data_IF_666218150039
#
_entry.id   IF_666218150039
#
_cell.length_a   1.000
_cell.length_b   1.000
_cell.length_c   1.000
_cell.angle_alpha   90.00
_cell.angle_beta   90.00
_cell.angle_gamma   90.00
#
_symmetry.space_group_name_H-M   'P 1'
#
loop_
_entity.id
_entity.type
_entity.pdbx_description
1 polymer ?
#
# COMPACT_ATOMS: atom_id res chain seq x y z
N UNK A 1 -14.32 24.96 5.72
CA UNK A 1 -14.09 24.10 4.46
C UNK A 1 -12.79 23.73 4.54
N UNK A 2 -13.06 22.22 4.59
CA UNK A 2 -12.14 21.69 4.88
C UNK A 2 -11.48 20.75 3.21
N UNK A 3 -10.14 21.58 2.40
CA UNK A 3 -9.92 21.25 1.50
C UNK A 3 -9.66 19.83 1.82
N UNK A 4 -10.38 18.35 1.01
CA UNK A 4 -9.81 17.30 1.44
C UNK A 4 -8.44 16.74 0.89
N UNK A 5 -7.78 17.62 -0.45
CA UNK A 5 -6.98 16.97 -0.75
C UNK A 5 -5.36 17.83 0.22
N UNK A 6 -5.75 18.33 1.35
CA UNK A 6 -4.53 18.73 2.05
C UNK A 6 -4.71 18.09 3.57
N UNK A 7 -5.55 17.45 4.01
CA UNK A 7 -5.75 16.94 4.87
C UNK A 7 -4.67 16.35 5.48
N UNK A 8 -4.09 16.67 6.96
CA UNK A 8 -3.04 16.10 7.61
C UNK A 8 -2.93 14.59 7.46
N UNK A 9 -4.53 13.88 7.60
CA UNK A 9 -4.46 12.29 8.03
C UNK A 9 -6.04 12.57 7.14
N UNK A 10 -6.17 11.07 6.61
CA UNK A 10 -7.40 10.65 5.88
C UNK A 10 -7.48 9.59 6.75
N UNK A 11 -8.53 9.20 6.79
CA UNK A 11 -9.37 8.46 7.95
C UNK A 11 -10.02 7.17 6.62
N UNK A 12 -9.99 5.69 6.54
CA UNK A 12 -10.32 4.72 6.10
C UNK A 12 -10.96 4.29 6.74
N UNK A 13 -12.42 3.44 6.44
CA UNK A 13 -12.88 2.37 7.51
C UNK A 13 -14.36 2.48 7.53
N UNK A 14 -14.41 1.85 8.44
CA UNK A 14 -16.04 1.49 8.78
C UNK A 14 -16.20 2.04 10.86
N UNK A 15 -17.22 2.65 11.37
CA UNK A 15 -17.48 3.08 12.17
C UNK A 15 -19.17 3.39 12.52
N UNK A 16 -19.09 2.44 13.81
CA UNK A 16 -20.71 2.19 13.75
C UNK A 16 -20.68 3.22 15.08
N UNK A 17 -21.39 4.41 15.63
CA UNK A 17 -21.70 4.97 16.84
C UNK A 17 -23.19 4.91 16.28
N UNK A 18 -23.65 4.62 18.34
CA UNK A 18 -25.16 4.55 18.10
C UNK A 18 -25.93 5.82 18.19
N UNK A 19 -25.48 7.59 18.52
CA UNK A 19 -25.73 7.99 18.21
C UNK A 19 -25.80 9.26 16.88
N UNK A 20 -24.94 8.57 16.28
CA UNK A 20 -24.25 9.19 15.18
C UNK A 20 -24.70 8.18 13.84
N UNK A 21 -24.93 6.75 14.12
CA UNK A 21 -25.53 5.63 12.89
C UNK A 21 -24.38 5.41 12.43
N UNK A 22 -23.69 5.20 11.15
CA UNK A 22 -22.75 4.47 10.78
C UNK A 22 -22.18 5.71 9.60
N UNK A 23 -20.44 5.57 9.83
CA UNK A 23 -19.75 6.65 9.06
C UNK A 23 -18.78 5.07 8.69
N UNK A 24 -18.50 5.64 7.16
CA UNK A 24 -18.19 5.25 6.13
C UNK A 24 -16.89 6.20 5.48
N UNK A 25 -15.95 5.73 6.04
CA UNK A 25 -14.86 6.73 5.08
C UNK A 25 -14.05 5.85 4.02
N UNK A 26 -13.74 6.34 2.62
CA UNK A 26 -13.39 6.11 0.98
C UNK A 26 -12.20 6.53 1.13
N UNK A 27 -11.52 5.99 0.63
CA UNK A 27 -9.80 6.69 -0.22
C UNK A 27 -10.08 7.23 -2.07
N UNK A 28 -9.94 8.19 -2.11
CA UNK A 28 -10.10 8.23 -3.52
C UNK A 28 -8.19 8.78 -4.31
N UNK A 29 -7.71 8.33 -4.92
CA UNK A 29 -5.77 8.69 -4.67
C UNK A 29 -5.37 8.37 -6.13
N UNK A 30 -4.83 9.54 -6.86
CA UNK A 30 -3.75 9.38 -7.75
C UNK A 30 -2.67 8.65 -7.51
N UNK A 31 -2.20 7.72 -8.49
CA UNK A 31 -0.73 7.20 -8.48
C UNK A 31 -0.13 7.49 -9.80
N UNK A 32 1.17 7.75 -9.15
CA UNK A 32 2.23 8.09 -10.07
C UNK A 32 3.29 7.15 -9.88
N UNK A 33 4.57 7.24 -11.44
CA UNK A 33 5.30 6.58 -11.60
C UNK A 33 6.42 7.12 -10.33
N UNK A 34 7.66 5.89 -9.81
CA UNK A 34 8.49 6.27 -8.90
C UNK A 34 9.67 7.61 -9.35
N UNK A 35 9.69 7.49 -10.66
CA UNK A 35 10.73 8.11 -11.26
C UNK A 35 10.08 9.64 -12.13
N UNK A 36 10.95 10.21 -12.46
CA UNK A 36 10.37 11.20 -13.66
C UNK A 36 11.04 11.02 -14.78
N UNK A 37 11.62 9.72 -14.75
CA UNK A 37 11.84 9.15 -16.34
C UNK A 37 10.86 7.39 -16.80
N UNK A 38 10.99 7.24 -17.67
CA UNK A 38 10.59 6.44 -18.78
C UNK A 38 10.87 5.27 -17.73
N UNK A 39 9.64 4.13 -17.19
CA UNK A 39 9.79 2.99 -16.76
C UNK A 39 9.89 1.78 -17.37
N UNK A 40 10.98 0.78 -18.12
CA UNK A 40 11.13 0.00 -18.78
C UNK A 40 11.04 -1.18 -17.89
N UNK A 41 10.45 -2.27 -18.52
CA UNK A 41 10.55 -4.08 -17.98
C UNK A 41 11.63 -4.09 -18.97
N UNK A 42 12.25 -5.25 -18.14
CA UNK A 42 13.01 -6.39 -18.96
C UNK A 42 12.32 -7.75 -20.17
N UNK A 43 13.30 -7.93 -20.52
CA UNK A 43 12.32 -8.80 -21.61
C UNK A 43 11.64 -10.20 -21.24
N UNK A 44 10.39 -10.93 -21.39
CA UNK A 44 10.16 -11.33 -20.41
C UNK A 44 9.11 -11.39 -19.07
N UNK A 45 9.30 -9.79 -18.86
CA UNK A 45 8.89 -9.55 -17.21
C UNK A 45 7.40 -10.27 -16.92
N UNK A 46 7.56 -10.42 -15.70
CA UNK A 46 6.03 -11.26 -15.21
C UNK A 46 5.53 -10.62 -13.98
N UNK A 47 4.90 -10.04 -13.32
CA UNK A 47 4.69 -9.49 -12.12
C UNK A 47 4.44 -10.63 -11.27
N UNK A 48 5.03 -10.29 -10.60
CA UNK A 48 4.57 -11.21 -9.13
C UNK A 48 3.43 -11.08 -8.36
N UNK A 49 4.17 -9.81 -7.43
CA UNK A 49 2.80 -9.25 -6.98
C UNK A 49 2.73 -7.79 -7.03
N UNK A 50 1.46 -7.48 -6.52
CA UNK A 50 1.31 -5.72 -6.82
C UNK A 50 0.53 -5.68 -4.97
N UNK A 51 1.33 -5.05 -4.26
CA UNK A 51 0.63 -4.72 -3.08
C UNK A 51 0.32 -2.88 -2.97
N UNK A 52 -0.56 -2.64 -2.61
CA UNK A 52 -1.19 -1.14 -2.18
C UNK A 52 -1.13 -1.31 -0.54
N UNK A 53 0.19 -0.33 0.03
CA UNK A 53 0.24 -0.27 1.23
C UNK A 53 -0.77 0.84 2.16
N UNK A 54 -1.26 0.74 3.23
CA UNK A 54 -1.92 2.08 3.61
C UNK A 54 -1.27 2.05 5.19
N UNK A 55 -0.09 3.35 5.24
CA UNK A 55 0.53 2.86 6.22
C UNK A 55 -0.33 3.34 7.45
N UNK A 56 -0.36 2.86 9.00
CA UNK A 56 -0.93 3.75 10.12
C UNK A 56 -0.26 5.06 10.77
N UNK A 57 -0.63 5.67 11.18
CA UNK A 57 0.11 6.11 12.35
C UNK A 57 0.45 5.29 13.59
N UNK A 58 1.53 4.90 14.02
CA UNK A 58 1.91 4.88 15.20
C UNK A 58 3.33 5.39 15.93
N UNK A 59 3.30 5.40 17.60
CA UNK A 59 4.34 5.60 18.27
C UNK A 59 5.58 4.34 17.75
N UNK A 60 6.66 4.05 18.33
CA UNK A 60 7.64 3.49 18.78
C UNK A 60 8.02 3.31 20.21
N UNK A 61 7.24 2.23 20.79
CA UNK A 61 7.80 1.87 22.28
C UNK A 61 8.88 1.28 22.71
N UNK A 62 9.82 1.09 22.41
CA UNK A 62 10.88 0.41 22.78
C UNK A 62 11.46 -0.38 21.98
N UNK A 63 11.64 -1.92 22.61
CA UNK A 63 12.19 -3.00 21.42
C UNK A 63 11.54 -4.12 21.97
N UNK A 64 11.34 -5.31 21.14
CA UNK A 64 10.33 -6.77 21.58
C UNK A 64 11.00 -7.46 21.02
N UNK A 65 11.30 -8.93 21.42
CA UNK A 65 11.81 -10.03 20.73
C UNK A 65 11.54 -10.27 19.19
N UNK A 66 12.12 -10.26 18.45
CA UNK A 66 11.75 -11.08 17.11
C UNK A 66 11.06 -12.15 17.15
N UNK A 67 9.74 -12.72 16.27
CA UNK A 67 9.16 -13.93 16.41
C UNK A 67 8.96 -14.74 15.26
N UNK A 68 9.11 -15.42 15.09
CA UNK A 68 8.49 -16.05 13.34
C UNK A 68 7.24 -16.49 13.76
N UNK A 69 6.15 -15.48 12.82
CA UNK A 69 4.96 -15.39 12.73
C UNK A 69 4.16 -17.19 12.00
N UNK A 70 5.31 -17.81 11.28
CA UNK A 70 4.91 -19.40 10.80
C UNK A 70 4.99 -19.97 12.17
N UNK A 71 5.47 -20.14 13.01
CA UNK A 71 6.45 -20.92 14.05
C UNK A 71 6.30 -20.55 15.40
N UNK A 72 6.51 -19.34 15.40
CA UNK A 72 5.69 -18.36 16.88
C UNK A 72 7.46 -18.76 18.04
N UNK A 73 8.19 -19.11 17.17
CA UNK A 73 9.80 -19.42 17.61
C UNK A 73 10.25 -17.86 17.65
N UNK A 74 11.43 -17.77 18.85
CA UNK A 74 12.02 -16.41 18.52
C UNK A 74 13.06 -16.74 17.47
N UNK A 75 13.45 -15.63 16.87
CA UNK A 75 14.57 -15.63 15.73
C UNK A 75 15.40 -15.01 16.53
N UNK A 76 16.41 -15.75 16.07
CA UNK A 76 17.82 -15.70 16.96
C UNK A 76 18.72 -15.60 16.18
N UNK A 77 20.14 -14.82 16.42
CA UNK A 77 21.12 -14.11 15.55
C UNK A 77 22.08 -15.34 15.66
N UNK A 78 23.38 -15.53 15.53
CA UNK A 78 24.36 -16.39 14.89
C UNK A 78 25.14 -16.81 16.81
N UNK A 79 25.09 -15.95 17.74
CA UNK A 79 24.90 -16.21 19.12
C UNK A 79 23.84 -17.07 19.71
N UNK A 80 22.77 -17.14 19.48
CA UNK A 80 21.76 -17.22 20.00
C UNK A 80 20.70 -16.43 20.67
N UNK A 81 21.34 -15.25 20.55
CA UNK A 81 20.86 -14.15 21.20
C UNK A 81 18.88 -13.41 20.15
N UNK A 82 18.20 -13.44 20.76
CA UNK A 82 16.90 -13.34 20.29
C UNK A 82 17.04 -11.63 19.74
N UNK A 83 16.55 -11.80 18.37
CA UNK A 83 16.56 -10.33 17.41
C UNK A 83 15.83 -9.41 18.03
N UNK A 84 16.31 -7.99 18.00
CA UNK A 84 15.36 -7.53 18.53
C UNK A 84 14.71 -6.31 17.79
N UNK A 85 13.56 -6.06 17.67
CA UNK A 85 12.49 -5.30 16.43
C UNK A 85 11.98 -4.53 17.44
N UNK A 86 11.68 -2.93 16.82
CA UNK A 86 10.80 -2.01 17.07
C UNK A 86 9.33 -2.43 17.56
N UNK A 87 8.82 -2.17 18.71
CA UNK A 87 7.81 -2.24 19.04
C UNK A 87 6.81 -0.87 18.63
N UNK A 88 5.60 -1.17 17.87
CA UNK A 88 4.97 -0.08 17.48
C UNK A 88 3.48 -0.16 18.46
N UNK A 89 3.28 0.75 18.75
CA UNK A 89 1.49 1.40 19.39
C UNK A 89 1.12 1.72 18.37
N UNK A 90 -0.31 1.59 17.80
CA UNK A 90 -0.91 2.45 16.91
C UNK A 90 -2.12 3.31 17.32
N UNK A 91 -1.48 4.79 17.06
CA UNK A 91 -2.32 5.86 17.18
C UNK A 91 -3.56 6.03 15.99
N UNK A 92 -4.09 6.77 16.29
CA UNK A 92 -5.56 7.28 15.91
C UNK A 92 -6.24 6.15 14.85
N UNK A 93 -6.11 4.99 15.71
CA UNK A 93 -7.01 4.33 15.47
C UNK A 93 -8.51 3.99 16.45
N UNK A 94 -9.62 3.89 15.63
CA UNK A 94 -11.17 4.18 16.21
C UNK A 94 -11.76 3.15 15.99
N UNK A 95 -12.17 2.82 17.29
CA UNK A 95 -13.27 1.20 17.30
C UNK A 95 -12.42 0.58 17.52
N UNK A 96 -12.87 -1.22 17.16
CA UNK A 96 -12.39 -2.29 17.76
C UNK A 96 -11.36 -3.10 16.82
N UNK A 97 -10.47 -3.15 16.82
CA UNK A 97 -9.08 -3.73 15.96
C UNK A 97 -9.29 -4.67 15.55
N UNK A 98 -9.78 -5.72 16.56
CA UNK A 98 -10.20 -7.36 16.28
C UNK A 98 -11.23 -8.25 15.27
N UNK A 99 -12.03 -6.83 14.53
CA UNK A 99 -13.26 -7.19 13.73
C UNK A 99 -12.77 -6.64 12.64
N UNK A 100 -12.59 -7.52 11.75
CA UNK A 100 -12.57 -7.38 10.17
C UNK A 100 -13.60 -6.76 9.16
N UNK A 101 -12.86 -6.08 8.75
CA UNK A 101 -14.03 -5.36 7.69
C UNK A 101 -13.57 -5.87 6.23
N UNK A 102 -14.80 -5.86 4.96
CA UNK A 102 -14.69 -5.93 3.87
C UNK A 102 -13.94 -4.62 3.09
N UNK A 103 -13.11 -4.63 2.56
CA UNK A 103 -12.06 -3.59 1.50
C UNK A 103 -12.20 -4.14 0.07
N UNK A 104 -12.82 -3.36 -0.52
CA UNK A 104 -12.66 -3.29 -1.99
C UNK A 104 -12.03 -2.43 -2.74
N UNK A 105 -11.21 -2.57 -3.41
CA UNK A 105 -10.20 -1.61 -4.69
C UNK A 105 -10.63 -1.65 -5.62
N UNK A 106 -11.04 -0.41 -6.65
CA UNK A 106 -11.30 -0.33 -8.12
C UNK A 106 -9.98 0.44 -8.61
N UNK A 107 -9.78 0.97 -9.71
CA UNK A 107 -8.95 1.17 -10.57
C UNK A 107 -10.22 2.72 -11.16
N UNK A 108 -9.69 3.82 -10.98
CA UNK A 108 -10.41 5.13 -10.63
C UNK A 108 -10.86 5.63 -12.19
N UNK A 109 -11.56 5.72 -12.53
CA UNK A 109 -12.70 6.14 -14.13
C UNK A 109 -12.33 7.73 -14.00
N UNK A 110 -12.27 8.61 -12.76
CA UNK A 110 -12.41 10.14 -13.04
C UNK A 110 -11.09 10.54 -12.79
N UNK A 111 -10.49 11.74 -13.50
CA UNK A 111 -9.38 12.06 -13.71
C UNK A 111 -9.43 12.90 -12.50
N UNK A 112 -8.16 13.35 -11.50
CA UNK A 112 -8.15 14.23 -10.37
C UNK A 112 -7.63 15.20 -10.74
N UNK A 113 -7.77 16.23 -11.03
CA UNK A 113 -7.45 17.76 -11.88
C UNK A 113 -7.03 18.18 -10.18
N UNK A 114 -5.48 18.97 -10.51
CA UNK A 114 -5.23 19.64 -9.52
C UNK A 114 -5.76 20.74 -9.37
N UNK A 115 -5.71 21.56 -10.55
CA UNK A 115 -6.38 23.00 -10.98
C UNK A 115 -7.97 23.26 -11.40
N UNK A 116 -8.27 23.79 -10.84
CA UNK A 116 -9.95 23.72 -11.37
C UNK A 116 -10.04 24.16 -13.30
N UNK A 117 -10.74 23.55 -13.65
CA UNK A 117 -10.50 23.50 -15.12
C UNK A 117 -11.47 24.81 -15.67
N UNK A 118 -12.52 25.32 -15.20
CA UNK A 118 -12.96 26.38 -14.99
C UNK A 118 -12.46 27.66 -14.43
N UNK A 119 -11.06 27.28 -14.00
CA UNK A 119 -10.59 28.48 -13.26
C UNK A 119 -9.02 27.48 -12.47
N UNK A 120 -8.04 28.08 -13.92
CA UNK A 120 -6.83 27.26 -13.51
C UNK A 120 -5.92 28.33 -12.79
N UNK A 121 -6.86 29.24 -12.42
CA UNK A 121 -5.89 29.57 -10.93
C UNK A 121 -6.17 29.29 -10.24
N UNK A 122 -7.13 28.31 -9.70
CA UNK A 122 -7.31 27.89 -8.12
C UNK A 122 -7.07 26.63 -8.50
N UNK A 123 -6.92 25.95 -7.21
CA UNK A 123 -6.84 24.05 -7.06
C UNK A 123 -8.39 23.48 -7.16
N UNK A 124 -8.60 22.21 -7.73
CA UNK A 124 -9.92 21.90 -7.61
C UNK A 124 -10.05 21.35 -6.33
N UNK A 125 -11.26 21.70 -5.85
CA UNK A 125 -11.80 21.19 -4.96
C UNK A 125 -12.99 20.12 -5.00
N UNK A 126 -12.56 18.89 -4.17
CA UNK A 126 -13.74 18.00 -4.08
C UNK A 126 -14.53 17.46 -2.99
N UNK A 127 -15.47 17.70 -2.69
CA UNK A 127 -16.56 17.27 -2.09
C UNK A 127 -16.92 15.99 -1.61
N UNK A 128 -16.81 15.40 -0.19
CA UNK A 128 -16.53 14.08 0.49
C UNK A 128 -18.44 13.09 -0.07
N UNK A 129 -19.14 14.44 -1.09
CA UNK A 129 -20.28 13.60 -1.13
C UNK A 129 -20.74 13.45 -2.84
N UNK A 130 -19.36 13.75 -3.67
CA UNK A 130 -19.35 13.75 -5.51
C UNK A 130 -18.92 12.15 -5.50
N UNK A 131 -19.66 11.84 -6.41
CA UNK A 131 -19.53 10.27 -6.94
C UNK A 131 -18.22 10.57 -7.85
N UNK A 132 -17.76 9.43 -8.20
CA UNK A 132 -16.77 9.03 -8.82
C UNK A 132 -16.88 7.76 -9.87
N UNK A 133 -16.27 8.12 -11.21
CA UNK A 133 -16.57 6.81 -11.63
C UNK A 133 -15.37 6.12 -11.30
N UNK A 134 -15.55 4.82 -11.17
CA UNK A 134 -14.99 3.34 -11.12
C UNK A 134 -14.88 2.00 -11.94
N UNK A 135 -13.76 1.42 -12.82
CA UNK A 135 -14.07 0.83 -13.59
C UNK A 135 -13.41 -0.31 -12.86
N UNK A 136 -12.60 -1.18 -13.46
CA UNK A 136 -11.93 -2.38 -13.31
C UNK A 136 -11.92 -3.03 -11.49
N UNK A 137 -12.32 -4.07 -10.82
CA UNK A 137 -12.15 -4.36 -9.88
C UNK A 137 -11.07 -5.17 -9.70
N UNK A 138 -9.56 -4.46 -8.45
CA UNK A 138 -8.46 -4.94 -8.49
C UNK A 138 -7.94 -5.73 -7.28
N UNK A 139 -9.43 -5.70 -6.21
CA UNK A 139 -9.59 -6.33 -5.18
C UNK A 139 -10.46 -6.23 -4.12
N UNK A 140 -10.87 -7.17 -3.84
CA UNK A 140 -11.91 -7.72 -2.90
C UNK A 140 -11.68 -8.67 -1.41
N UNK A 141 -11.49 -8.17 -0.34
CA UNK A 141 -11.30 -9.15 1.07
C UNK A 141 -11.13 -8.44 1.86
N UNK A 142 -11.35 -9.46 2.75
CA UNK A 142 -11.60 -8.84 4.48
C UNK A 142 -10.35 -8.72 4.79
N UNK A 143 -9.91 -6.74 5.90
CA UNK A 143 -9.03 -6.81 6.31
C UNK A 143 -8.92 -6.58 7.99
N UNK A 144 -8.03 -6.94 8.24
CA UNK A 144 -8.43 -6.20 9.72
C UNK A 144 -6.60 -5.73 10.27
N UNK A 145 -6.92 -4.42 11.32
CA UNK A 145 -5.89 -3.64 11.56
C UNK A 145 -5.07 -4.49 12.56
N UNK A 146 -4.06 -4.86 11.78
CA UNK A 146 -3.04 -6.04 13.03
C UNK A 146 -2.28 -4.39 13.39
N UNK A 147 -1.65 -4.41 14.79
CA UNK A 147 -1.30 -3.80 15.64
C UNK A 147 0.70 -4.31 15.44
N UNK A 148 0.58 -5.61 14.81
CA UNK A 148 1.69 -6.20 15.51
C UNK A 148 3.01 -6.80 13.62
N UNK A 149 2.48 -6.28 12.82
CA UNK A 149 2.38 -5.71 11.49
C UNK A 149 3.88 -6.21 11.04
N UNK A 150 4.81 -6.91 11.60
CA UNK A 150 6.44 -6.76 11.63
C UNK A 150 6.60 -7.43 10.34
N UNK A 151 7.17 -6.83 9.10
CA UNK A 151 7.21 -8.24 7.67
C UNK A 151 9.12 -8.49 8.07
N UNK A 152 9.21 -9.63 8.09
CA UNK A 152 10.55 -9.78 8.36
C UNK A 152 10.88 -10.09 6.75
N UNK A 153 12.09 -9.50 5.93
CA UNK A 153 12.81 -9.62 4.64
C UNK A 153 13.82 -10.57 5.23
N UNK A 154 14.02 -11.50 3.85
CA UNK A 154 15.52 -12.38 4.29
C UNK A 154 16.08 -11.95 2.98
N UNK A 155 16.68 -11.19 2.99
CA UNK A 155 18.01 -11.20 1.64
C UNK A 155 18.94 -12.38 1.95
N UNK A 156 19.03 -12.87 0.83
CA UNK A 156 20.09 -13.82 0.78
C UNK A 156 21.08 -13.10 -0.40
N UNK A 157 22.13 -13.32 0.02
CA UNK A 157 23.31 -12.92 -0.41
C UNK A 157 24.14 -14.17 -1.03
N UNK A 158 24.29 -14.57 -2.83
CA UNK A 158 25.19 -15.19 -2.82
C UNK A 158 26.83 -14.85 -2.44
N UNK A 159 27.70 -15.85 -1.75
CA UNK A 159 29.43 -15.05 -1.62
C UNK A 159 29.42 -14.85 -3.17
N UNK A 160 29.44 -15.34 -4.11
CA UNK A 160 30.20 -15.89 -5.01
C UNK A 160 29.38 -14.88 -6.27
N UNK A 161 28.38 -14.21 -5.98
CA UNK A 161 27.24 -13.38 -6.90
C UNK A 161 26.60 -15.40 -8.09
N UNK A 162 26.59 -15.67 -7.89
CA UNK A 162 25.74 -17.21 -8.47
C UNK A 162 24.47 -17.85 -7.88
N UNK A 163 23.17 -17.42 -7.83
CA UNK A 163 21.94 -17.95 -7.54
C UNK A 163 22.14 -19.21 -7.66
N UNK A 164 22.74 -20.16 -8.07
CA UNK A 164 22.43 -21.60 -8.22
C UNK A 164 23.23 -22.51 -7.47
N UNK A 165 24.17 -21.87 -6.64
CA UNK A 165 25.01 -22.37 -5.18
C UNK A 165 24.40 -22.51 -4.18
N UNK A 166 23.50 -23.28 -3.59
CA UNK A 166 23.11 -23.31 -2.13
C UNK A 166 23.92 -23.37 -1.07
N UNK A 167 25.36 -23.00 -0.91
CA UNK A 167 26.67 -23.08 0.07
C UNK A 167 26.71 -21.64 0.65
N UNK A 168 26.23 -20.95 0.11
CA UNK A 168 26.20 -19.68 0.31
C UNK A 168 25.63 -19.10 2.17
N UNK A 169 25.82 -18.56 2.92
CA UNK A 169 25.30 -17.94 4.23
C UNK A 169 24.60 -17.36 3.78
N UNK A 170 23.21 -17.29 4.41
CA UNK A 170 22.01 -16.76 4.33
C UNK A 170 22.36 -15.18 5.35
N UNK A 171 22.34 -14.37 4.86
CA UNK A 171 22.22 -13.31 5.81
C UNK A 171 20.83 -12.99 6.09
N UNK A 172 20.46 -13.22 7.37
CA UNK A 172 18.79 -12.55 8.09
C UNK A 172 18.84 -11.48 7.87
N UNK A 173 18.18 -10.44 7.72
CA UNK A 173 17.98 -8.67 7.80
C UNK A 173 16.67 -8.72 8.07
N UNK A 174 16.78 -8.27 8.90
CA UNK A 174 15.09 -7.75 9.83
C UNK A 174 14.97 -6.46 9.47
N UNK A 175 14.55 -6.28 8.40
CA UNK A 175 14.12 -4.95 8.22
C UNK A 175 12.26 -4.35 9.03
N UNK A 176 12.53 -3.85 10.33
CA UNK A 176 10.84 -4.10 10.73
C UNK A 176 10.32 -2.80 10.02
N UNK A 177 9.09 -3.12 9.19
CA UNK A 177 8.10 -2.51 8.74
C UNK A 177 7.34 -1.54 9.26
N UNK A 178 6.79 -0.37 8.83
CA UNK A 178 5.88 -0.15 10.03
C UNK A 178 4.78 -0.63 9.58
N UNK A 179 3.68 -0.55 10.79
CA UNK A 179 2.49 -1.22 10.41
C UNK A 179 1.44 -0.59 9.01
N UNK A 180 0.90 -0.91 8.87
CA UNK A 180 -0.37 -0.80 7.52
C UNK A 180 -1.08 -2.12 7.30
N UNK A 181 -1.69 -1.18 6.11
CA UNK A 181 -2.93 -2.20 5.65
C UNK A 181 -2.41 -2.61 4.85
N UNK A 182 -2.27 -3.96 4.10
CA UNK A 182 -1.87 -4.30 2.69
C UNK A 182 -2.85 -5.25 2.12
N UNK A 183 -2.72 -4.56 0.79
CA UNK A 183 -3.90 -5.33 0.11
C UNK A 183 -3.16 -5.61 -1.35
N UNK A 184 -3.21 -7.29 -1.85
CA UNK A 184 -2.84 -7.37 -2.93
C UNK A 184 -3.49 -7.50 -4.05
N UNK A 185 -3.40 -6.75 -5.06
CA UNK A 185 -4.09 -6.72 -6.42
C UNK A 185 -3.84 -7.49 -7.28
N UNK A 186 -4.97 -7.44 -8.04
CA UNK A 186 -5.12 -8.39 -9.32
C UNK A 186 -3.78 -8.29 -10.04
N UNK A 187 -2.83 -8.90 -10.16
CA UNK A 187 -1.39 -8.86 -10.64
C UNK A 187 -1.77 -8.85 -12.58
N UNK A 188 -2.75 -10.04 -12.79
CA UNK A 188 -2.52 -9.95 -14.13
C UNK A 188 -3.10 -8.69 -14.62
N UNK A 189 -4.16 -7.95 -14.15
CA UNK A 189 -4.57 -6.72 -14.75
C UNK A 189 -3.53 -5.87 -15.05
N UNK A 190 -2.34 -6.01 -13.84
CA UNK A 190 -0.96 -4.67 -13.87
C UNK A 190 -0.08 -5.53 -14.87
N UNK A 191 0.17 -6.58 -15.33
CA UNK A 191 0.82 -7.33 -16.14
C UNK A 191 0.45 -6.70 -17.38
N UNK A 192 -0.97 -7.24 -17.97
CA UNK A 192 -1.59 -5.73 -19.43
C UNK A 192 -1.14 -4.56 -19.31
N UNK A 193 -1.68 -3.56 -17.65
CA UNK A 193 -1.48 -2.30 -18.20
C UNK A 193 -0.29 -2.12 -17.81
N UNK A 194 1.33 -2.53 -17.14
CA UNK A 194 2.26 -2.24 -17.10
C UNK A 194 2.77 -2.73 -17.92
N UNK A 195 3.28 -4.11 -18.01
CA UNK A 195 4.47 -4.79 -18.26
C UNK A 195 4.57 -4.98 -19.72
N UNK A 196 3.37 -5.18 -20.03
CA UNK A 196 2.91 -5.56 -21.89
C UNK A 196 2.78 -3.92 -22.83
N UNK A 197 2.69 -3.11 -21.93
CA UNK A 197 2.79 -1.37 -22.21
C UNK A 197 4.50 -0.93 -21.88
N UNK A 198 5.60 -1.62 -21.74
CA UNK A 198 7.01 -1.70 -21.79
C UNK A 198 6.98 -0.95 -22.64
N UNK A 199 8.13 -0.22 -22.69
CA UNK A 199 8.10 1.13 -24.13
C UNK A 199 7.27 1.99 -24.92
N UNK A 200 5.85 2.08 -24.41
CA UNK A 200 4.60 2.40 -24.68
C UNK A 200 4.84 4.19 -23.98
N UNK A 201 4.17 5.18 -24.98
CA UNK A 201 4.21 6.97 -24.16
C UNK A 201 3.36 6.92 -22.92
N UNK A 202 2.54 5.67 -22.37
CA UNK A 202 1.89 5.90 -21.32
C UNK A 202 2.71 5.37 -20.13
N UNK A 203 4.25 5.23 -20.34
CA UNK A 203 4.72 4.88 -18.97
C UNK A 203 6.07 5.96 -19.47
N UNK A 204 6.13 6.65 -19.54
CA UNK A 204 7.43 7.66 -20.24
C UNK A 204 7.47 8.86 -19.63
N UNK A 205 6.20 9.42 -18.44
CA UNK A 205 6.31 10.29 -17.90
C UNK A 205 5.25 10.23 -17.12
N UNK A 206 4.67 10.67 -15.73
CA UNK A 206 3.98 11.21 -14.94
C UNK A 206 2.46 11.67 -15.34
N UNK A 207 2.48 12.43 -16.57
CA UNK A 207 1.53 13.43 -17.57
C UNK A 207 0.89 11.96 -17.86
N UNK A 208 1.60 11.22 -18.87
CA UNK A 208 0.85 10.18 -19.14
C UNK A 208 0.56 9.11 -18.68
N UNK A 209 0.87 8.48 -17.63
CA UNK A 209 0.51 7.69 -16.85
C UNK A 209 -0.67 7.46 -15.93
N UNK A 210 -0.43 9.31 -15.96
CA UNK A 210 -2.37 9.49 -14.94
C UNK A 210 -3.19 9.98 -15.26
N UNK A 211 -3.39 9.81 -17.02
CA UNK A 211 -3.87 10.09 -18.12
C UNK A 211 -4.49 8.17 -18.39
N UNK A 212 -3.88 7.60 -18.51
CA UNK A 212 -3.46 6.30 -18.01
C UNK A 212 -4.00 5.37 -17.95
N UNK A 213 -3.72 5.51 -15.95
CA UNK A 213 -4.00 4.72 -15.19
C UNK A 213 -3.88 6.11 -14.20
N UNK A 214 -5.68 6.51 -13.95
CA UNK A 214 -5.78 7.66 -13.43
C UNK A 214 -6.05 7.13 -11.73
N UNK A 215 -5.85 6.38 -11.18
CA UNK A 215 -5.94 5.66 -9.83
C UNK A 215 -6.58 4.75 -9.16
N UNK A 216 -6.86 5.00 -7.87
CA UNK A 216 -7.35 3.87 -6.87
C UNK A 216 -8.33 4.48 -6.37
N UNK A 217 -9.89 3.71 -6.37
CA UNK A 217 -10.78 4.23 -5.19
C UNK A 217 -11.21 2.69 -4.37
N UNK A 218 -10.59 3.19 -3.10
CA UNK A 218 -10.66 2.31 -2.03
C UNK A 218 -11.26 2.22 -1.25
N UNK A 219 -12.45 1.30 -0.67
CA UNK A 219 -13.92 1.76 0.04
C UNK A 219 -14.04 0.67 0.95
N UNK A 220 -14.36 0.57 2.00
CA UNK A 220 -15.06 -0.60 2.78
C UNK A 220 -16.09 -0.48 3.32
N UNK A 221 -16.35 -1.35 3.53
CA UNK A 221 -17.91 -2.09 2.93
C UNK A 221 -18.54 -2.97 4.55
#
# INVERSE_FOLDING_TARGET
>A
NNDPDRLPLYLYGLNRNNDFGRLRSKLVTQVYLPTLQSVTFGNNAVVDEVVVELPYFYDRDGEQGAIDPDTGEPITDENGDTLQVPNFILDSVYGNTDVEFQSRIFELGTFLNTLDPEDPTKSKTYYSNRDFEIRDMLHEGLVKVDRNDTVYYVERYFLDGDPSTLDDVDTIKLDPVAPSLKFRLDKQFFQGRCVEHDNDAELDNNDNFTRYFRGLYIDAL
#
